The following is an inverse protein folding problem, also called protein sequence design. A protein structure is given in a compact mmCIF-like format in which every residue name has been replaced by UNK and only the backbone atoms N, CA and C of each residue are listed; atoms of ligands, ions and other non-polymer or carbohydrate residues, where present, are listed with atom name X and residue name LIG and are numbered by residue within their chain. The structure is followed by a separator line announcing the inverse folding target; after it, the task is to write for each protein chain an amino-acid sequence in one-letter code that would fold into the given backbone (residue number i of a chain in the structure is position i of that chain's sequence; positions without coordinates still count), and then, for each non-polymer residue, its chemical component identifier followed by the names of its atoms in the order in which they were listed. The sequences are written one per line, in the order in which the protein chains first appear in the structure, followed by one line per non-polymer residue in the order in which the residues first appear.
data_IF_192894437531
#
_entry.id   IF_192894437531
#
_cell.length_a   1.000
_cell.length_b   1.000
_cell.length_c   1.000
_cell.angle_alpha   90.00
_cell.angle_beta   90.00
_cell.angle_gamma   90.00
#
_symmetry.space_group_name_H-M   'P 1'
#
loop_
_entity.id
_entity.type
_entity.pdbx_description
1 polymer ?
#
# COMPACT_ATOMS: atom_id res chain seq x y z
N UNK A 1 -20.30 -0.17 5.87
CA UNK A 1 -20.23 -0.02 7.20
C UNK A 1 -19.66 1.25 8.21
N UNK A 2 -19.76 2.24 8.46
CA UNK A 2 -19.46 2.93 9.14
C UNK A 2 -18.44 2.56 9.70
N UNK A 3 -17.40 3.15 9.84
CA UNK A 3 -15.58 2.49 10.88
C UNK A 3 -16.45 3.18 12.26
N UNK A 4 -15.68 2.60 13.22
CA UNK A 4 -16.04 2.53 14.64
C UNK A 4 -16.40 4.15 15.30
N UNK A 5 -16.80 4.12 16.34
CA UNK A 5 -16.78 5.56 16.87
C UNK A 5 -15.42 5.79 17.40
N UNK A 6 -14.30 6.52 17.16
CA UNK A 6 -13.60 6.85 18.11
C UNK A 6 -13.64 7.38 19.54
N UNK A 7 -12.59 6.13 20.25
CA UNK A 7 -13.07 5.90 21.83
C UNK A 7 -11.82 7.07 22.39
N UNK A 8 -11.13 7.96 22.08
CA UNK A 8 -9.85 8.58 22.63
C UNK A 8 -8.69 7.76 22.53
N UNK A 9 -8.29 7.23 21.77
CA UNK A 9 -7.17 6.30 21.00
C UNK A 9 -7.23 5.84 19.35
N UNK A 10 -6.04 6.12 19.07
CA UNK A 10 -5.68 5.48 17.61
C UNK A 10 -5.66 4.13 17.48
N UNK A 11 -6.50 3.34 16.41
CA UNK A 11 -6.36 2.01 16.23
C UNK A 11 -5.07 2.03 14.84
N UNK A 12 -4.08 1.42 15.70
CA UNK A 12 -3.07 1.04 14.55
C UNK A 12 -2.71 -0.42 14.12
N UNK A 13 -3.63 -0.82 13.16
CA UNK A 13 -3.96 -2.18 13.07
C UNK A 13 -3.86 -1.97 11.28
N UNK A 14 -3.33 -2.87 11.09
CA UNK A 14 -3.09 -2.92 9.07
C UNK A 14 -4.81 -3.87 8.97
N UNK A 15 -5.18 -4.38 10.09
CA UNK A 15 -6.94 -5.11 9.05
C UNK A 15 -8.02 -4.30 9.52
N UNK A 16 -7.53 -2.51 10.32
CA UNK A 16 -8.39 -1.83 10.33
C UNK A 16 -10.11 -2.21 10.96
N UNK A 17 -11.08 -2.30 10.19
CA UNK A 17 -12.31 -3.37 10.36
C UNK A 17 -13.06 -4.52 10.16
N UNK A 18 -11.58 -5.22 9.48
CA UNK A 18 -11.74 -6.14 9.14
C UNK A 18 -11.14 -7.46 10.49
N UNK A 19 -12.45 -7.77 10.99
CA UNK A 19 -12.42 -8.84 12.07
C UNK A 19 -11.85 -10.23 11.83
N UNK A 20 -11.87 -10.66 10.38
CA UNK A 20 -11.73 -12.18 10.78
C UNK A 20 -10.48 -11.72 9.81
N UNK A 21 -10.05 -10.64 9.54
CA UNK A 21 -8.16 -10.78 9.30
C UNK A 21 -7.41 -10.48 10.89
N UNK A 22 -8.00 -9.75 11.16
CA UNK A 22 -7.58 -9.57 13.21
C UNK A 22 -7.50 -10.74 13.89
N UNK A 23 -8.78 -12.09 13.44
CA UNK A 23 -8.22 -12.69 14.30
C UNK A 23 -7.57 -13.47 13.70
N UNK A 24 -7.35 -13.84 12.21
CA UNK A 24 -6.36 -14.28 11.39
C UNK A 24 -4.46 -13.93 11.98
N UNK A 25 -5.09 -12.66 11.97
CA UNK A 25 -3.79 -12.25 12.49
C UNK A 25 -2.78 -12.68 14.15
N UNK A 26 -3.82 -13.11 14.89
CA UNK A 26 -3.73 -13.45 16.11
C UNK A 26 -2.94 -14.92 16.51
N UNK A 27 -4.17 -15.67 15.28
CA UNK A 27 -3.69 -17.23 15.36
C UNK A 27 -2.34 -17.27 14.53
N UNK A 28 -1.53 -16.30 13.39
CA UNK A 28 -0.91 -16.59 12.78
C UNK A 28 0.30 -16.21 13.87
N UNK A 29 -0.01 -15.27 14.55
CA UNK A 29 1.20 -15.09 15.81
C UNK A 29 1.68 -16.32 16.73
N UNK A 30 0.40 -16.89 17.04
CA UNK A 30 0.45 -18.01 17.94
C UNK A 30 0.52 -19.26 17.18
N UNK A 31 1.26 -19.44 16.04
CA UNK A 31 1.50 -20.25 15.03
C UNK A 31 0.37 -21.38 14.28
N UNK A 32 -0.33 -20.76 14.71
CA UNK A 32 -1.99 -21.02 13.74
C UNK A 32 -2.14 -21.01 12.42
N UNK A 33 -2.52 -21.17 11.74
CA UNK A 33 -2.42 -21.20 9.86
C UNK A 33 -3.69 -21.42 9.37
N UNK A 34 -4.90 -21.83 10.02
CA UNK A 34 -6.07 -22.04 9.76
C UNK A 34 -7.15 -21.04 9.46
N UNK A 35 -6.98 -20.10 10.21
CA UNK A 35 -7.57 -19.05 10.37
C UNK A 35 -7.47 -18.11 8.72
N UNK A 36 -6.19 -18.11 8.84
CA UNK A 36 -4.87 -17.42 7.54
C UNK A 36 -5.41 -18.14 6.10
N UNK A 37 -6.40 -19.42 6.58
CA UNK A 37 -6.09 -20.57 5.21
C UNK A 37 -7.54 -19.55 4.61
N UNK A 38 -8.54 -19.76 5.70
CA UNK A 38 -9.94 -19.61 5.26
C UNK A 38 -9.96 -17.94 4.73
N UNK A 39 -8.87 -17.02 5.87
CA UNK A 39 -9.24 -15.43 5.43
C UNK A 39 -8.97 -15.48 4.13
N UNK A 40 -8.05 -16.30 3.50
CA UNK A 40 -7.32 -15.97 2.03
C UNK A 40 -8.02 -16.89 0.77
N UNK A 41 -8.73 -17.64 1.55
CA UNK A 41 -9.33 -18.42 0.43
C UNK A 41 -11.40 -17.80 0.00
N UNK A 42 -11.20 -17.13 1.11
CA UNK A 42 -12.53 -16.74 0.92
C UNK A 42 -12.36 -15.18 -0.22
N UNK A 43 -11.14 -14.81 -0.10
CA UNK A 43 -11.05 -13.41 -1.28
C UNK A 43 -10.51 -14.17 -2.75
N UNK A 44 -10.28 -15.23 -2.94
CA UNK A 44 -9.73 -15.56 -4.77
C UNK A 44 -11.11 -14.61 -5.49
N UNK A 45 -11.87 -14.41 -5.42
CA UNK A 45 -12.46 -13.38 -6.58
C UNK A 45 -12.23 -11.93 -6.14
N UNK A 46 -11.57 -11.84 -5.08
CA UNK A 46 -11.76 -10.41 -4.71
C UNK A 46 -10.10 -9.60 -4.45
N UNK A 47 -9.59 -8.99 -6.01
CA UNK A 47 -7.73 -9.32 -5.62
C UNK A 47 -7.10 -8.64 -4.59
N UNK A 48 -7.77 -7.32 -4.51
CA UNK A 48 -7.92 -6.12 -3.76
C UNK A 48 -7.59 -6.44 -2.41
N UNK A 49 -8.82 -7.12 -1.78
CA UNK A 49 -8.99 -7.80 -0.44
C UNK A 49 -7.91 -9.43 -0.40
N UNK A 50 -7.86 -9.75 -1.49
CA UNK A 50 -6.97 -10.98 -1.36
C UNK A 50 -5.50 -10.23 -0.99
N UNK A 51 -4.79 -10.04 -2.03
CA UNK A 51 -3.37 -8.35 -1.62
C UNK A 51 -2.98 -8.40 -0.24
N UNK A 52 -4.24 -7.57 0.28
CA UNK A 52 -4.15 -6.91 1.05
C UNK A 52 -3.99 -7.73 2.65
N UNK A 53 -5.23 -8.75 3.04
CA UNK A 53 -4.92 -9.70 3.69
C UNK A 53 -3.22 -10.51 3.53
N UNK A 54 -2.97 -11.18 2.43
CA UNK A 54 -2.35 -11.75 2.38
C UNK A 54 -0.84 -11.39 2.85
N UNK A 55 -0.40 -9.77 2.45
CA UNK A 55 0.09 -8.77 2.77
C UNK A 55 0.24 -8.76 4.46
N UNK A 56 -0.89 -8.55 4.96
CA UNK A 56 -0.91 -8.48 6.55
C UNK A 56 -0.52 -9.58 7.52
N UNK A 57 -1.04 -10.65 6.92
CA UNK A 57 -0.85 -11.88 7.23
C UNK A 57 0.74 -12.25 6.91
N UNK A 58 1.65 -11.70 5.96
CA UNK A 58 2.99 -12.33 5.77
C UNK A 58 3.63 -11.50 6.73
N UNK A 59 3.27 -10.12 6.91
CA UNK A 59 3.93 -9.54 7.90
C UNK A 59 4.00 -9.55 9.28
N UNK A 60 2.83 -10.38 9.85
CA UNK A 60 3.23 -11.46 11.47
C UNK A 60 3.80 -12.76 10.79
N UNK A 61 3.67 -13.62 9.82
CA UNK A 61 4.39 -14.73 9.96
C UNK A 61 5.87 -14.69 9.72
N UNK A 62 6.27 -13.32 9.19
CA UNK A 62 7.51 -13.22 8.51
C UNK A 62 9.07 -13.59 9.50
N UNK A 63 8.85 -13.23 11.18
CA UNK A 63 9.58 -13.63 11.96
C UNK A 63 9.29 -15.15 12.22
N UNK A 64 8.70 -16.40 11.79
CA UNK A 64 8.38 -16.83 12.19
C UNK A 64 8.49 -18.26 11.31
N UNK A 65 8.55 -19.50 11.28
CA UNK A 65 8.88 -20.67 10.38
C UNK A 65 7.17 -21.07 10.14
N UNK A 66 5.89 -20.17 10.41
CA UNK A 66 4.76 -20.61 10.51
C UNK A 66 4.28 -20.68 8.68
N UNK A 67 4.80 -20.15 7.72
CA UNK A 67 4.58 -20.18 6.37
C UNK A 67 5.41 -21.79 5.83
N UNK A 68 6.45 -21.88 5.83
CA UNK A 68 7.24 -22.70 5.55
C UNK A 68 6.36 -24.31 6.09
N UNK A 69 6.02 -24.18 7.33
CA UNK A 69 5.55 -25.52 8.00
C UNK A 69 4.14 -25.64 7.44
N UNK A 70 3.23 -24.58 7.07
CA UNK A 70 2.13 -24.80 6.32
C UNK A 70 2.31 -25.20 5.17
N UNK A 71 3.11 -24.82 4.69
CA UNK A 71 3.13 -25.23 3.06
C UNK A 71 3.16 -26.83 2.91
N UNK A 72 4.68 -26.93 3.87
CA UNK A 72 5.09 -28.50 3.98
C UNK A 72 3.93 -29.54 5.04
N UNK A 73 2.96 -29.27 4.99
CA UNK A 73 1.84 -29.92 5.73
C UNK A 73 0.76 -29.90 4.52
N UNK A 74 0.08 -28.87 4.11
CA UNK A 74 -1.17 -28.74 3.20
C UNK A 74 -0.40 -27.57 2.42
N UNK A 75 0.15 -28.35 1.18
CA UNK A 75 0.38 -27.84 -0.58
C UNK A 75 -0.97 -27.36 -0.62
N UNK A 76 -1.01 -25.98 -1.12
CA UNK A 76 -2.15 -25.49 -2.01
C UNK A 76 -1.53 -23.72 -1.65
N UNK A 77 -2.61 -23.49 -2.95
CA UNK A 77 -2.66 -22.03 -3.52
C UNK A 77 -2.76 -20.65 -2.36
N UNK A 78 -3.12 -20.91 -1.21
CA UNK A 78 -3.39 -19.69 -0.38
C UNK A 78 -2.16 -20.08 0.88
N UNK A 79 -1.77 -21.76 1.00
CA UNK A 79 0.06 -21.46 1.59
C UNK A 79 0.70 -21.29 0.63
N UNK A 80 1.10 -21.54 -0.57
CA UNK A 80 1.83 -21.08 -1.50
C UNK A 80 2.13 -19.54 -1.87
N UNK A 81 0.78 -18.91 -1.63
CA UNK A 81 0.91 -17.29 -1.79
C UNK A 81 1.49 -16.70 -0.32
N UNK A 82 0.51 -17.62 0.55
CA UNK A 82 1.52 -16.57 1.84
C UNK A 82 3.04 -17.01 2.18
N UNK A 83 3.19 -17.94 1.62
CA UNK A 83 5.12 -18.21 1.74
C UNK A 83 5.77 -17.28 0.32
N UNK A 84 4.97 -17.05 -0.64
CA UNK A 84 5.56 -16.11 -1.58
C UNK A 84 5.78 -14.68 -1.17
N UNK A 85 4.73 -13.85 -0.24
CA UNK A 85 4.44 -13.19 0.52
C UNK A 85 5.43 -12.37 1.93
N UNK A 86 5.90 -13.93 2.44
CA UNK A 86 6.95 -13.94 3.42
C UNK A 86 8.28 -14.08 3.19
N UNK A 87 8.28 -14.63 1.65
CA UNK A 87 9.86 -14.68 1.19
C UNK A 87 10.03 -13.09 0.68
N UNK A 88 9.10 -12.59 0.31
CA UNK A 88 9.39 -11.24 -0.61
C UNK A 88 9.71 -10.12 0.44
N UNK A 89 8.77 -10.04 1.78
CA UNK A 89 8.89 -9.27 2.99
C UNK A 89 10.51 -9.48 3.42
N UNK A 90 10.69 -10.88 3.37
CA UNK A 90 12.50 -11.01 4.23
C UNK A 90 13.40 -10.91 3.34
N UNK A 91 13.26 -10.96 2.00
CA UNK A 91 14.08 -10.33 0.98
C UNK A 91 14.19 -8.82 1.08
N UNK A 92 13.22 -8.72 0.58
CA UNK A 92 13.28 -6.78 0.84
C UNK A 92 13.64 -6.50 1.87
N UNK A 93 13.59 -6.88 3.95
CA UNK A 93 14.14 -6.33 4.69
C UNK A 93 15.38 -6.34 4.20
N UNK A 94 15.88 -7.84 4.17
CA UNK A 94 17.52 -8.03 4.57
C UNK A 94 17.97 -7.44 2.95
N UNK A 95 17.87 -6.62 2.10
CA UNK A 95 17.93 -5.83 1.12
C UNK A 95 18.20 -4.28 1.89
N UNK A 96 17.43 -3.53 2.55
CA UNK A 96 17.33 -2.59 3.10
C UNK A 96 18.55 -2.70 3.98
N UNK A 97 18.56 -3.78 4.92
CA UNK A 97 19.72 -3.90 5.88
C UNK A 97 21.15 -4.19 5.20
N UNK A 98 21.43 -4.67 3.81
CA UNK A 98 22.68 -4.32 3.42
C UNK A 98 23.77 -5.92 3.99
N UNK A 99 22.82 -6.48 4.28
CA UNK A 99 23.05 -8.34 4.57
C UNK A 99 23.36 -9.07 3.41
N UNK A 100 24.48 -9.53 3.17
CA UNK A 100 25.16 -10.43 2.50
C UNK A 100 24.13 -11.65 1.73
N UNK A 101 23.37 -12.04 2.65
CA UNK A 101 22.11 -13.06 2.30
C UNK A 101 20.94 -12.80 1.21
N UNK A 102 21.01 -11.35 0.81
CA UNK A 102 20.14 -10.96 0.29
C UNK A 102 19.77 -11.42 -1.04
N UNK A 103 20.91 -11.86 -1.90
CA UNK A 103 20.93 -12.45 -2.98
C UNK A 103 20.11 -14.19 -3.13
N UNK A 104 20.46 -14.71 -1.98
CA UNK A 104 19.90 -16.37 -1.61
C UNK A 104 18.24 -16.03 -1.32
N UNK A 105 17.81 -14.81 -0.47
CA UNK A 105 16.86 -15.01 -0.25
C UNK A 105 15.91 -14.41 -1.23
N UNK A 106 16.52 -13.38 -2.18
CA UNK A 106 15.74 -12.74 -3.52
C UNK A 106 15.60 -14.15 -4.41
N UNK A 107 16.26 -15.23 -4.39
CA UNK A 107 15.92 -16.35 -5.22
C UNK A 107 14.71 -17.22 -5.30
N UNK A 108 14.86 -17.05 -3.35
CA UNK A 108 13.84 -17.84 -2.91
C UNK A 108 12.34 -17.37 -3.16
N UNK A 109 12.63 -16.00 -2.93
CA UNK A 109 11.00 -14.55 -3.44
C UNK A 109 10.78 -15.07 -4.44
N UNK A 110 11.39 -15.00 -5.65
CA UNK A 110 11.37 -15.16 -7.17
C UNK A 110 10.34 -16.63 -7.10
N UNK A 111 10.78 -17.78 -6.88
CA UNK A 111 10.53 -19.35 -7.13
C UNK A 111 9.29 -19.25 -5.99
N UNK A 112 9.44 -18.92 -4.98
CA UNK A 112 8.05 -19.07 -4.21
C UNK A 112 7.08 -18.32 -4.81
N UNK A 113 7.18 -16.72 -5.71
CA UNK A 113 5.86 -15.95 -6.11
C UNK A 113 5.52 -17.13 -7.53
N UNK A 114 6.42 -17.40 -8.09
CA UNK A 114 6.38 -18.59 -9.56
C UNK A 114 5.51 -19.60 -9.17
N UNK A 115 5.84 -20.07 -7.93
CA UNK A 115 5.03 -21.26 -7.92
C UNK A 115 3.84 -20.69 -7.16
N UNK A 116 3.34 -19.83 -6.67
CA UNK A 116 2.26 -19.34 -6.25
C UNK A 116 1.45 -18.86 -7.69
N UNK A 117 2.38 -18.28 -8.46
CA UNK A 117 1.11 -18.05 -10.20
C UNK A 117 1.19 -19.17 -10.60
N UNK A 118 1.78 -20.23 -10.49
CA UNK A 118 1.56 -21.28 -11.38
C UNK A 118 0.07 -22.35 -10.47
N UNK A 119 0.34 -21.84 -9.57
CA UNK A 119 -1.24 -22.45 -8.22
C UNK A 119 -2.52 -22.16 -8.89
N UNK A 120 -2.92 -21.09 -8.88
CA UNK A 120 -3.86 -19.85 -9.18
C UNK A 120 -3.26 -18.80 -10.43
N UNK A 121 -3.34 -19.33 -11.81
CA UNK A 121 -2.73 -18.61 -12.83
C UNK A 121 -3.16 -16.93 -13.03
N UNK A 122 -5.24 -17.07 -13.07
CA UNK A 122 -5.75 -15.60 -12.72
C UNK A 122 -5.72 -14.77 -11.42
N UNK A 123 -4.72 -15.55 -10.46
CA UNK A 123 -4.51 -14.49 -8.99
C UNK A 123 -3.11 -13.61 -9.69
N UNK A 124 -3.76 -12.21 -9.49
CA UNK A 124 -2.00 -11.19 -9.77
C UNK A 124 -1.31 -11.62 -8.62
N UNK A 125 -2.20 -11.28 -7.66
CA UNK A 125 -1.39 -11.17 -6.10
C UNK A 125 0.14 -12.12 -6.25
N UNK A 126 0.46 -13.13 -6.57
CA UNK A 126 1.57 -13.14 -6.51
C UNK A 126 2.82 -12.46 -7.68
N UNK A 127 2.56 -11.61 -8.52
CA UNK A 127 2.69 -11.32 -9.76
C UNK A 127 3.10 -9.94 -8.86
N UNK A 128 2.18 -9.29 -8.41
CA UNK A 128 2.53 -8.18 -7.23
C UNK A 128 3.35 -8.15 -6.74
N UNK A 129 3.56 -9.54 -5.64
CA UNK A 129 4.84 -9.66 -4.60
C UNK A 129 6.14 -9.34 -6.06
N UNK A 130 6.89 -10.24 -7.26
CA UNK A 130 7.22 -10.32 -7.55
C UNK A 130 7.73 -8.94 -8.37
N UNK A 131 6.59 -7.66 -8.64
CA UNK A 131 6.76 -6.53 -9.09
C UNK A 131 7.55 -6.01 -7.57
N UNK A 132 7.25 -5.92 -6.60
CA UNK A 132 7.91 -5.62 -5.29
C UNK A 132 9.47 -5.67 -5.46
N UNK A 133 9.83 -7.17 -5.74
CA UNK A 133 10.79 -7.52 -5.95
C UNK A 133 11.97 -6.92 -7.05
N UNK A 134 11.42 -6.53 -8.03
CA UNK A 134 12.16 -5.72 -9.36
C UNK A 134 13.13 -4.83 -8.68
N UNK A 135 12.96 -4.43 -7.65
CA UNK A 135 13.50 -2.93 -7.07
C UNK A 135 14.83 -3.38 -6.66
N UNK A 136 15.14 -4.73 -6.46
CA UNK A 136 16.35 -5.44 -6.24
C UNK A 136 17.45 -6.05 -7.38
N UNK A 137 16.80 -5.95 -8.59
CA UNK A 137 17.22 -6.53 -10.39
C UNK A 137 17.13 -5.46 -10.84
N UNK A 138 16.29 -4.84 -10.81
CA UNK A 138 16.63 -3.53 -12.00
C UNK A 138 16.65 -3.39 -12.88
N UNK A 139 15.07 -4.05 -13.41
CA UNK A 139 14.63 -4.45 -14.93
C UNK A 139 15.00 -2.82 -15.40
N UNK A 140 15.12 -3.06 -17.14
CA UNK A 140 15.49 -1.54 -17.70
C UNK A 140 14.29 -1.82 -19.24
N UNK A 141 13.50 -2.73 -18.72
CA UNK A 141 12.18 -2.56 -19.97
C UNK A 141 11.89 -1.08 -21.00
N UNK A 142 12.20 -0.85 -21.91
CA UNK A 142 11.62 0.12 -22.36
C UNK A 142 10.18 0.57 -22.03
N UNK A 143 9.67 2.06 -21.40
CA UNK A 143 8.81 2.67 -21.23
C UNK A 143 8.28 2.78 -21.96
N UNK A 144 6.56 3.05 -22.07
CA UNK A 144 5.87 3.16 -23.22
C UNK A 144 5.69 4.38 -23.78
N UNK A 145 5.46 4.85 -24.97
CA UNK A 145 5.07 5.97 -25.08
C UNK A 145 4.46 6.65 -24.51
N UNK A 146 4.56 8.29 -24.72
CA UNK A 146 4.25 9.39 -24.04
C UNK A 146 3.80 9.59 -22.58
N UNK A 147 5.07 9.07 -21.82
CA UNK A 147 5.68 9.62 -20.82
C UNK A 147 7.01 10.54 -21.13
N UNK A 148 7.13 11.37 -20.03
CA UNK A 148 7.58 12.62 -20.31
C UNK A 148 9.26 12.55 -20.23
N UNK A 149 9.65 11.31 -19.24
CA UNK A 149 11.14 11.04 -18.65
C UNK A 149 11.48 9.82 -19.07
N UNK A 150 10.60 9.03 -20.40
CA UNK A 150 10.46 7.49 -20.67
C UNK A 150 11.23 6.85 -20.03
N UNK A 151 10.91 6.83 -18.45
CA UNK A 151 11.75 6.07 -17.20
C UNK A 151 12.03 4.50 -17.75
N UNK A 152 12.81 3.64 -18.10
CA UNK A 152 12.84 2.72 -18.00
C UNK A 152 12.85 1.38 -16.61
N UNK A 153 12.25 0.54 -16.83
CA UNK A 153 11.84 -0.13 -15.63
C UNK A 153 10.90 -1.73 -15.65
N UNK A 154 10.13 -1.69 -14.64
CA UNK A 154 9.47 -3.74 -14.66
C UNK A 154 8.07 -3.31 -15.74
N UNK A 155 8.27 -2.74 -17.02
CA UNK A 155 7.28 -2.69 -17.49
C UNK A 155 6.34 -3.61 -18.17
N UNK A 156 7.38 -4.76 -18.57
CA UNK A 156 6.76 -6.11 -18.73
C UNK A 156 5.51 -6.76 -17.76
N UNK A 157 6.19 -7.06 -16.86
CA UNK A 157 5.74 -7.51 -15.51
C UNK A 157 4.41 -6.80 -15.14
N UNK A 158 4.96 -5.51 -15.01
CA UNK A 158 3.68 -4.19 -14.93
C UNK A 158 2.05 -4.76 -15.88
N UNK A 159 2.65 -5.12 -17.06
CA UNK A 159 1.61 -5.12 -18.16
C UNK A 159 1.02 -6.42 -18.45
N UNK A 160 1.53 -7.50 -17.63
CA UNK A 160 1.14 -8.36 -17.57
C UNK A 160 0.40 -8.20 -16.02
N UNK A 161 0.13 -7.57 -14.94
CA UNK A 161 -0.77 -7.11 -13.78
C UNK A 161 -1.59 -6.61 -14.52
N UNK A 162 -1.52 -5.71 -15.62
CA UNK A 162 -2.97 -4.82 -16.25
C UNK A 162 -3.93 -5.72 -17.02
N UNK A 163 -3.05 -6.97 -17.48
CA UNK A 163 -4.71 -7.63 -17.85
C UNK A 163 -5.04 -8.70 -16.71
N UNK A 164 -4.60 -8.84 -15.82
CA UNK A 164 -5.25 -9.83 -14.93
C UNK A 164 -6.18 -9.20 -14.25
N UNK A 165 -5.82 -7.60 -13.69
CA UNK A 165 -6.42 -6.83 -13.14
C UNK A 165 -5.88 -5.11 -13.73
N UNK A 166 -6.84 -4.34 -14.06
CA UNK A 166 -6.28 -3.12 -14.77
C UNK A 166 -6.17 -2.20 -13.54
N UNK A 167 -6.92 -2.27 -12.43
CA UNK A 167 -6.95 -1.54 -11.89
C UNK A 167 -6.59 -1.82 -10.36
N UNK A 168 -5.48 -2.94 -9.88
CA UNK A 168 -5.24 -3.63 -9.12
C UNK A 168 -4.17 -2.61 -8.08
N UNK A 169 -5.16 -2.28 -6.92
CA UNK A 169 -4.16 -0.89 -5.97
C UNK A 169 -2.41 -0.92 -5.87
N UNK A 170 -2.63 -2.50 -5.13
CA UNK A 170 -1.06 -2.64 -4.75
C UNK A 170 -0.40 -2.57 -5.76
N UNK A 171 -0.77 -3.19 -7.05
CA UNK A 171 -0.09 -3.34 -8.27
C UNK A 171 0.76 -1.88 -8.90
N UNK A 172 0.00 -1.14 -8.62
CA UNK A 172 0.22 0.42 -9.66
C UNK A 172 0.63 0.81 -7.86
N UNK A 173 0.77 0.87 -6.97
CA UNK A 173 1.72 1.43 -5.84
C UNK A 173 3.22 0.75 -5.44
N UNK A 174 3.17 -0.43 -6.24
CA UNK A 174 4.68 -1.34 -6.06
C UNK A 174 5.19 -0.76 -7.08
N UNK A 175 4.64 -0.50 -8.77
CA UNK A 175 4.88 -0.38 -9.70
C UNK A 175 5.78 1.34 -9.77
N UNK A 176 4.61 2.36 -9.05
CA UNK A 176 5.14 3.16 -9.09
C UNK A 176 6.56 3.46 -8.26
N UNK A 177 6.27 2.61 -6.92
CA UNK A 177 7.70 2.41 -5.99
C UNK A 177 8.82 2.03 -6.31
N UNK A 178 9.37 1.85 -7.52
CA UNK A 178 10.26 1.24 -8.41
C UNK A 178 10.64 2.32 -8.82
N UNK A 179 10.09 3.32 -9.18
CA UNK A 179 10.84 4.35 -9.19
C UNK A 179 10.92 5.89 -8.18
N UNK A 180 10.83 5.61 -7.37
CA UNK A 180 11.27 6.36 -6.21
C UNK A 180 12.79 6.46 -5.88
N UNK A 181 13.21 7.70 -5.11
CA UNK A 181 15.00 8.04 -5.29
C UNK A 181 15.47 7.01 -4.37
N UNK A 182 14.61 6.22 -3.12
CA UNK A 182 15.46 5.50 -2.28
C UNK A 182 15.51 4.14 -2.96
N UNK A 183 14.71 3.93 -3.91
CA UNK A 183 15.31 2.60 -4.76
C UNK A 183 16.28 3.11 -6.04
N UNK A 184 17.11 3.93 -5.77
CA UNK A 184 17.66 4.60 -7.78
C UNK A 184 16.73 4.82 -8.38
N UNK A 185 15.66 5.27 -8.55
CA UNK A 185 14.69 6.18 -8.86
C UNK A 185 15.15 7.91 -8.80
N UNK A 186 13.92 8.44 -9.74
CA UNK A 186 14.29 9.92 -9.42
C UNK A 186 13.27 10.42 -9.62
N UNK A 187 12.85 11.93 -8.88
CA UNK A 187 11.31 12.55 -8.42
C UNK A 187 11.01 12.95 -9.85
N UNK A 188 11.86 13.46 -10.61
CA UNK A 188 11.00 13.33 -12.22
C UNK A 188 10.44 11.88 -12.90
N UNK A 189 11.19 11.06 -12.71
CA UNK A 189 10.75 9.63 -13.10
C UNK A 189 9.25 9.33 -12.55
N UNK A 190 9.47 8.95 -11.19
CA UNK A 190 8.31 9.00 -10.26
C UNK A 190 6.86 9.39 -10.21
N UNK A 191 7.31 11.45 -10.41
CA UNK A 191 5.94 12.12 -10.84
C UNK A 191 6.09 12.07 -12.42
N UNK A 192 6.10 11.88 -13.41
CA UNK A 192 5.60 11.15 -14.46
C UNK A 192 4.73 10.07 -14.50
N UNK A 193 5.67 9.04 -14.07
CA UNK A 193 5.05 7.61 -13.85
C UNK A 193 3.43 7.79 -13.39
N UNK A 194 3.66 8.42 -11.85
CA UNK A 194 2.39 8.68 -11.15
C UNK A 194 1.00 9.29 -11.72
N UNK A 195 1.78 10.32 -12.41
CA UNK A 195 0.69 11.42 -13.68
C UNK A 195 0.04 10.21 -14.45
N UNK A 196 0.79 9.42 -15.22
CA UNK A 196 0.31 9.20 -16.34
C UNK A 196 -0.55 7.20 -15.86
N UNK A 197 -0.08 6.99 -14.35
CA UNK A 197 -1.04 6.25 -14.21
C UNK A 197 -2.58 6.46 -13.41
N UNK A 198 -2.08 7.39 -12.67
CA UNK A 198 -3.60 8.38 -12.35
C UNK A 198 -4.23 8.97 -13.47
N UNK A 199 -4.03 9.38 -14.38
CA UNK A 199 -4.71 10.04 -15.23
C UNK A 199 -5.67 8.89 -16.50
N UNK A 200 -4.67 7.57 -16.70
CA UNK A 200 -5.19 6.13 -16.95
C UNK A 200 -6.53 5.77 -16.16
N UNK A 201 -6.44 5.98 -14.96
CA UNK A 201 -7.24 5.13 -13.88
C UNK A 201 -8.66 6.04 -13.85
N UNK A 202 -9.95 5.22 -13.65
CA UNK A 202 -11.39 5.94 -13.47
C UNK A 202 -11.00 6.61 -12.34
N UNK A 203 -12.02 7.90 -12.66
CA UNK A 203 -12.13 9.29 -11.93
C UNK A 203 -12.47 8.59 -10.57
N UNK A 204 -13.21 7.60 -9.90
CA UNK A 204 -13.93 6.86 -9.24
C UNK A 204 -12.32 5.78 -8.57
N UNK A 205 -11.73 5.94 -8.88
CA UNK A 205 -10.50 5.09 -8.81
C UNK A 205 -10.15 5.70 -7.65
N UNK A 206 -9.15 4.76 -6.50
CA UNK A 206 -8.14 5.31 -5.46
C UNK A 206 -7.26 5.77 -6.16
N UNK A 207 -6.37 4.97 -7.26
CA UNK A 207 -5.34 5.17 -7.94
C UNK A 207 -5.19 6.63 -8.43
N UNK A 208 -6.13 7.26 -8.42
CA UNK A 208 -5.98 8.86 -8.67
C UNK A 208 -5.46 9.67 -7.52
N UNK A 209 -4.66 8.68 -6.45
CA UNK A 209 -4.07 9.08 -5.11
C UNK A 209 -2.85 9.15 -5.54
N UNK A 210 -2.84 8.63 -6.35
CA UNK A 210 -0.75 8.34 -7.05
C UNK A 210 0.67 9.52 -6.58
N UNK A 211 -0.20 10.08 -7.54
CA UNK A 211 0.72 11.71 -7.78
C UNK A 211 0.97 12.27 -6.38
N UNK A 212 -0.12 12.55 -5.58
CA UNK A 212 -0.52 12.67 -4.00
C UNK A 212 0.59 11.46 -3.00
N UNK A 213 0.49 10.83 -3.23
CA UNK A 213 1.93 9.49 -2.75
C UNK A 213 3.26 9.90 -3.42
N UNK A 214 3.52 9.66 -4.46
CA UNK A 214 4.85 10.30 -5.33
C UNK A 214 5.36 11.72 -4.75
N UNK A 215 4.62 12.83 -4.53
CA UNK A 215 4.38 13.92 -3.91
C UNK A 215 5.21 14.05 -2.23
N UNK A 216 4.29 12.97 -1.89
CA UNK A 216 4.76 12.61 -0.27
C UNK A 216 6.59 11.91 -0.21
N UNK A 217 6.78 10.85 -0.88
CA UNK A 217 7.43 10.24 -1.20
C UNK A 217 9.10 11.03 -1.52
N UNK A 218 8.55 12.05 -2.34
CA UNK A 218 9.57 13.42 -2.51
C UNK A 218 9.90 14.39 -1.59
N UNK A 219 8.84 14.41 -0.55
CA UNK A 219 9.05 15.20 0.64
C UNK A 219 10.68 15.16 1.19
N UNK A 220 10.91 16.24 1.72
CA UNK A 220 12.27 16.79 2.20
C UNK A 220 12.43 18.20 3.37
N UNK A 221 12.42 17.70 4.29
CA UNK A 221 12.07 19.07 5.37
C UNK A 221 12.78 19.42 5.18
N UNK A 222 14.15 19.14 4.22
CA UNK A 222 15.51 20.34 4.66
C UNK A 222 15.25 21.28 3.58
N UNK A 223 14.40 20.71 2.46
CA UNK A 223 13.80 21.77 1.38
C UNK A 223 13.52 23.30 1.74
N UNK A 224 13.33 24.43 1.24
CA UNK A 224 13.14 25.72 1.51
C UNK A 224 11.40 25.61 1.32
N UNK A 225 10.74 26.02 1.75
CA UNK A 225 8.87 25.80 1.65
C UNK A 225 8.25 24.97 1.34
N UNK A 226 9.36 23.15 1.71
CA UNK A 226 8.92 22.12 1.44
C UNK A 226 7.27 22.12 1.65
N UNK A 227 6.67 22.61 2.80
CA UNK A 227 5.41 22.09 2.99
C UNK A 227 4.02 23.35 2.15
N UNK A 228 4.85 24.24 1.51
CA UNK A 228 3.89 25.48 0.49
C UNK A 228 3.42 24.55 -0.67
N UNK A 229 4.53 23.39 -1.31
CA UNK A 229 4.37 22.83 -2.08
C UNK A 229 2.35 22.22 -2.40
N UNK A 230 2.31 21.91 -1.17
CA UNK A 230 0.34 21.26 -1.10
C UNK A 230 -0.33 22.54 -1.48
N UNK A 231 0.24 23.42 -1.25
CA UNK A 231 -0.58 24.96 -1.27
C UNK A 231 -0.64 24.98 -2.60
N UNK A 232 0.19 24.81 -3.64
CA UNK A 232 0.15 25.03 -5.46
C UNK A 232 -1.29 24.69 -5.70
N UNK A 233 -1.68 25.05 -6.75
CA UNK A 233 -3.25 25.10 -7.67
C UNK A 233 -3.33 23.59 -7.82
N UNK A 234 -2.06 22.96 -8.69
CA UNK A 234 -2.32 21.90 -9.14
C UNK A 234 -2.45 20.72 -8.20
N UNK A 235 -1.98 20.80 -6.84
CA UNK A 235 -2.18 19.67 -5.48
C UNK A 235 -3.39 20.07 -4.93
N UNK A 236 -3.85 20.87 -4.91
CA UNK A 236 -4.81 21.27 -4.12
C UNK A 236 -6.04 20.71 -5.20
N UNK A 237 -5.79 21.31 -6.06
CA UNK A 237 -7.02 20.21 -7.87
C UNK A 237 -7.09 18.97 -7.23
N UNK A 238 -6.10 18.46 -7.14
CA UNK A 238 -5.44 17.18 -7.01
C UNK A 238 -6.21 16.34 -5.94
N UNK A 239 -6.19 17.20 -4.98
CA UNK A 239 -6.38 16.50 -3.61
C UNK A 239 -8.08 16.78 -3.28
N UNK A 240 -8.49 17.60 -4.01
CA UNK A 240 -9.91 17.91 -3.85
C UNK A 240 -10.80 17.43 -4.76
N UNK A 241 -10.19 17.01 -6.30
CA UNK A 241 -10.35 16.16 -7.06
C UNK A 241 -10.80 15.12 -6.73
N UNK A 242 -10.30 14.23 -6.25
CA UNK A 242 -9.81 12.78 -5.85
C UNK A 242 -11.44 12.50 -4.33
N UNK A 243 -11.18 13.92 -3.38
CA UNK A 243 -12.28 14.13 -2.42
C UNK A 243 -13.89 14.05 -3.07
N UNK A 244 -13.68 14.71 -4.16
CA UNK A 244 -15.30 14.75 -4.75
C UNK A 244 -15.36 13.37 -5.83
N UNK A 245 -14.62 12.79 -5.78
CA UNK A 245 -14.78 11.70 -6.90
C UNK A 245 -14.70 10.25 -6.54
N UNK A 246 -13.73 10.24 -5.80
CA UNK A 246 -13.03 8.79 -5.14
C UNK A 246 -14.03 8.85 -4.08
N UNK A 247 -13.86 9.85 -3.18
CA UNK A 247 -14.17 9.49 -1.21
C UNK A 247 -15.51 9.01 -0.86
N UNK A 248 -16.93 9.33 -2.04
CA UNK A 248 -18.15 9.27 -2.07
C UNK A 248 -18.27 7.32 -2.58
N UNK A 249 -17.06 7.23 -2.77
CA UNK A 249 -17.53 5.56 -3.23
C UNK A 249 -16.64 4.69 -2.15
N UNK A 250 -16.23 5.21 -1.07
CA UNK A 250 -15.74 4.12 0.05
C UNK A 250 -16.34 4.31 1.05
N UNK A 251 -18.06 4.28 0.63
CA UNK A 251 -18.95 3.75 1.55
C UNK A 251 -19.30 2.64 0.72
N UNK A 252 -19.15 2.06 -0.09
CA UNK A 252 -19.32 0.72 -0.89
C UNK A 252 -17.78 -0.02 -0.81
N UNK A 253 -17.16 -0.14 0.12
CA UNK A 253 -15.73 -0.76 0.10
C UNK A 253 -16.58 -1.39 1.16
N UNK A 254 -15.68 -3.08 1.44
CA UNK A 254 -16.64 -4.09 2.30
C UNK A 254 -15.73 -3.86 3.47
N UNK A 255 -14.13 -2.97 3.40
CA UNK A 255 -13.69 -2.71 4.75
C UNK A 255 -13.13 -1.20 4.47
N UNK A 256 -12.81 -0.52 5.68
CA UNK A 256 -12.29 0.70 5.65
C UNK A 256 -10.72 1.05 5.05
N UNK A 257 -10.40 1.70 3.59
CA UNK A 257 -9.24 1.61 3.12
C UNK A 257 -8.04 2.80 3.86
N UNK A 258 -8.31 2.35 4.94
CA UNK A 258 -7.76 3.50 5.90
C UNK A 258 -5.96 4.21 5.29
N UNK A 259 -5.55 3.26 4.72
CA UNK A 259 -4.15 3.85 3.73
C UNK A 259 -4.41 5.04 3.05
N UNK A 260 -5.30 4.88 2.29
CA UNK A 260 -5.71 5.21 0.64
C UNK A 260 -6.71 6.85 1.93
N UNK A 261 -7.34 6.26 2.55
CA UNK A 261 -7.79 7.82 3.09
C UNK A 261 -6.91 8.34 4.09
N UNK A 262 -5.60 8.11 4.98
CA UNK A 262 -4.47 8.74 5.59
C UNK A 262 -3.42 9.86 4.43
N UNK A 263 -3.65 8.84 2.77
CA UNK A 263 -3.03 9.73 1.98
C UNK A 263 -3.88 10.92 1.77
N UNK A 264 -5.16 11.07 1.52
CA UNK A 264 -6.27 11.70 1.11
C UNK A 264 -6.00 13.08 2.52
N UNK A 265 -6.47 12.70 3.32
CA UNK A 265 -6.67 13.62 4.63
C UNK A 265 -5.60 14.28 4.58
N UNK A 266 -4.40 13.72 4.86
CA UNK A 266 -3.03 14.55 5.23
C UNK A 266 -2.40 15.72 3.76
N UNK A 267 -3.34 15.12 2.34
CA UNK A 267 -2.86 16.15 1.54
C UNK A 267 -4.24 17.36 1.24
N UNK A 268 -5.18 17.01 1.33
CA UNK A 268 -6.23 18.28 1.99
C UNK A 268 -6.12 18.85 3.38
N UNK A 269 -5.27 18.49 4.57
CA UNK A 269 -5.04 18.90 5.36
C UNK A 269 -3.93 20.10 5.26
N UNK A 270 -2.94 19.52 4.44
CA UNK A 270 -1.36 20.68 4.11
C UNK A 270 -2.25 21.29 3.21
N UNK A 271 -2.83 20.66 2.23
CA UNK A 271 -3.90 21.96 1.10
C UNK A 271 -4.89 22.60 1.98
N UNK A 272 -4.50 23.19 3.65
CA UNK A 272 -5.73 23.83 3.77
C UNK A 272 -7.19 23.70 3.37
N UNK A 273 -7.19 22.13 3.54
CA UNK A 273 -8.72 22.31 3.12
C UNK A 273 -9.38 21.12 4.27
N UNK A 274 -9.28 22.16 5.08
CA UNK A 274 -10.23 21.67 6.66
C UNK A 274 -11.32 20.81 6.83
N UNK A 275 -12.31 21.43 5.58
CA UNK A 275 -13.91 20.70 5.76
C UNK A 275 -13.65 19.44 5.07
N UNK A 276 -12.81 19.38 3.54
CA UNK A 276 -12.81 18.08 3.05
C UNK A 276 -11.92 17.19 4.23
N UNK A 277 -10.86 17.64 4.38
CA UNK A 277 -10.20 17.05 5.76
C UNK A 277 -10.57 16.18 6.68
N UNK A 278 -11.66 17.09 7.43
CA UNK A 278 -12.38 16.34 8.64
C UNK A 278 -13.27 15.51 7.90
N UNK A 279 -14.08 15.64 6.42
CA UNK A 279 -14.57 14.61 6.28
C UNK A 279 -14.18 13.29 6.13
N UNK A 280 -12.61 13.01 5.39
CA UNK A 280 -11.88 12.05 5.08
C UNK A 280 -11.83 11.39 6.99
N UNK A 281 -11.00 12.61 7.80
CA UNK A 281 -10.58 12.00 8.73
C UNK A 281 -11.62 11.47 9.70
N UNK A 282 -13.07 11.69 9.66
CA UNK A 282 -14.00 11.13 10.05
C UNK A 282 -14.49 10.05 9.56
N UNK A 283 -14.24 9.39 8.24
CA UNK A 283 -14.68 8.55 7.81
C UNK A 283 -13.68 7.29 8.06
N UNK A 284 -12.17 7.86 8.79
CA UNK A 284 -11.49 6.95 8.78
C UNK A 284 -11.43 6.13 10.47
N UNK A 285 -12.46 6.89 11.17
CA UNK A 285 -12.52 6.67 12.32
C UNK A 285 -11.75 6.70 13.46
N UNK A 286 -11.19 5.69 13.98
CA UNK A 286 -10.03 5.62 15.03
C UNK A 286 -8.94 4.66 14.34
N UNK A 287 -9.31 4.57 13.37
CA UNK A 287 -7.91 3.74 12.27
C UNK A 287 -6.66 4.91 11.78
N UNK A 288 -6.16 4.82 12.38
CA UNK A 288 -4.53 5.36 11.77
C UNK A 288 -3.70 4.54 10.65
N UNK A 289 -3.08 5.14 9.80
CA UNK A 289 -1.86 4.65 9.25
C UNK A 289 -0.78 5.46 9.34
N UNK A 290 0.45 4.83 9.18
CA UNK A 290 1.84 5.41 9.71
C UNK A 290 1.96 6.69 8.38
N UNK A 291 2.34 6.07 7.19
CA UNK A 291 2.30 6.51 5.98
C UNK A 291 0.62 7.42 5.77
N UNK A 292 0.74 9.12 5.27
CA UNK A 292 2.04 9.40 5.13
C UNK A 292 2.52 10.08 6.27
N UNK A 293 1.62 10.90 7.22
CA UNK A 293 2.21 11.92 8.69
C UNK A 293 3.95 10.94 9.06
N UNK A 294 4.22 9.65 8.88
CA UNK A 294 5.90 9.49 9.19
C UNK A 294 6.75 10.34 8.55
N UNK A 295 6.61 10.46 7.07
CA UNK A 295 7.33 11.25 6.87
C UNK A 295 7.66 12.51 6.94
N UNK A 296 6.73 13.39 8.02
CA UNK A 296 6.86 14.85 8.12
C UNK A 296 6.63 14.75 10.07
N UNK A 297 6.92 13.97 10.41
CA UNK A 297 7.62 13.89 12.10
C UNK A 297 6.83 12.80 12.53
N UNK A 298 6.96 12.85 13.96
CA UNK A 298 5.77 11.74 14.67
C UNK A 298 4.28 11.42 14.07
N UNK A 299 4.12 10.48 13.49
CA UNK A 299 2.54 9.94 12.85
C UNK A 299 1.61 10.38 14.11
N UNK A 300 1.80 9.95 15.45
CA UNK A 300 0.80 10.09 16.40
C UNK A 300 0.37 11.63 16.91
N UNK A 301 1.70 12.51 16.57
CA UNK A 301 1.28 13.57 16.74
C UNK A 301 1.06 14.51 15.84
N UNK A 302 1.30 14.33 14.58
CA UNK A 302 1.27 14.37 13.20
C UNK A 302 -0.12 14.55 12.62
N UNK A 303 -0.76 13.29 13.12
CA UNK A 303 -2.49 13.24 13.23
C UNK A 303 -3.11 13.63 13.89
N UNK A 304 -2.47 13.85 15.14
CA UNK A 304 -3.52 14.43 15.93
C UNK A 304 -3.41 15.95 16.05
N UNK A 305 -2.38 16.93 15.01
CA UNK A 305 -2.52 17.40 15.16
C UNK A 305 -3.85 18.12 13.70
N UNK A 306 -3.65 17.66 13.08
CA UNK A 306 -4.61 17.61 12.14
C UNK A 306 -6.06 17.10 12.27
N UNK A 307 -6.14 16.28 13.63
CA UNK A 307 -7.54 15.90 13.62
C UNK A 307 -7.95 17.34 14.79
N UNK A 308 -7.12 17.65 15.65
CA UNK A 308 -7.27 18.74 16.54
C UNK A 308 -7.80 20.07 15.28
N UNK A 309 -6.96 20.62 14.02
CA UNK A 309 -7.13 21.87 13.43
C UNK A 309 -8.82 21.50 12.94
N UNK A 310 -9.04 20.40 12.33
CA UNK A 310 -10.04 19.90 11.81
C UNK A 310 -11.13 20.34 13.11
N UNK A 311 -11.22 19.97 14.22
CA UNK A 311 -12.67 20.10 15.31
C UNK A 311 -12.53 18.78 15.25
N UNK A 312 -11.73 17.64 14.96
CA UNK A 312 -11.96 16.26 15.83
C UNK A 312 -11.57 15.48 16.94
N UNK A 313 -12.39 15.45 17.68
CA UNK A 313 -11.19 14.33 19.13
C UNK A 313 -10.47 13.88 18.56
N UNK A 314 -9.55 13.93 19.48
CA UNK A 314 -8.13 13.35 19.83
C UNK A 314 -7.56 12.71 20.79
N UNK A 315 -6.44 12.07 20.98
CA UNK A 315 -5.76 11.31 22.29
C UNK A 315 -6.26 11.94 23.58
N UNK A 316 -6.16 11.45 24.12
CA UNK A 316 -6.08 12.24 25.99
C UNK A 316 -4.36 11.73 26.05
N UNK A 317 -4.18 12.99 26.10
CA UNK A 317 -2.87 13.15 27.13
C UNK A 317 -1.70 13.78 26.33
N UNK A 318 -1.96 14.09 24.67
CA UNK A 318 -0.96 14.54 23.75
C UNK A 318 -1.20 15.88 23.47
#
# INVERSE_FOLDING_TARGET
MAAGSFEGQYVWSPAADDRALARACMDVRAGRYLSAHEALKETREDFDLRAHRSLVLASEAADSDLAERWLAEEPGPEAALLWARVAMLRALRMADAGDGRQGALTRIAWTACERAAELLPGDPTPWVAQLALTRLDRPRDPAPQGLLTAPRGPWGLFFHLLRLDPWHREAHHRFLSFFFARHGGSPGASGDVAAFLSQRAPGTSPLRLLPLVALVEGYDASALLADRTWELPQWISTATGVHHTWFPQVAEYRFTPVLDLSYLAHALYMAKREFEAREVLTAMGPYAARMPWSSFGDPVEQLTRARRSCGLPVPYGI
#
